data_IF_418792782186
#
_entry.id   IF_418792782186
#
_cell.length_a   1.000
_cell.length_b   1.000
_cell.length_c   1.000
_cell.angle_alpha   90.00
_cell.angle_beta   90.00
_cell.angle_gamma   90.00
#
_symmetry.space_group_name_H-M   'P 1'
#
loop_
_entity.id
_entity.type
_entity.pdbx_description
1 polymer ?
#
# COMPACT_ATOMS: atom_id res chain seq x y z
N UNK A 1 10.75 10.78 -37.90
CA UNK A 1 12.45 11.69 -37.38
C UNK A 1 12.23 13.08 -37.74
N UNK A 2 11.90 13.98 -36.48
CA UNK A 2 12.09 15.48 -36.17
C UNK A 2 12.54 16.13 -34.88
N UNK A 3 13.85 15.65 -35.18
CA UNK A 3 14.39 16.08 -33.60
C UNK A 3 14.92 17.90 -34.19
N UNK A 4 14.11 18.57 -34.21
CA UNK A 4 14.20 19.98 -34.07
C UNK A 4 13.66 20.33 -32.13
N UNK A 5 14.04 19.83 -31.15
CA UNK A 5 13.85 20.50 -29.76
C UNK A 5 14.00 21.35 -29.59
N UNK A 6 12.95 22.13 -29.60
CA UNK A 6 12.50 23.32 -29.22
C UNK A 6 12.93 23.18 -27.82
N UNK A 7 13.58 24.68 -27.67
CA UNK A 7 14.59 24.27 -25.88
C UNK A 7 13.84 25.35 -25.79
N UNK A 8 12.44 25.57 -24.50
CA UNK A 8 11.73 26.28 -23.74
C UNK A 8 13.12 26.44 -22.63
N UNK A 9 13.56 28.02 -21.85
CA UNK A 9 14.55 28.29 -21.27
C UNK A 9 13.56 29.40 -20.33
N UNK A 10 13.22 29.08 -18.80
CA UNK A 10 12.96 30.00 -18.01
C UNK A 10 13.98 30.13 -16.73
N UNK A 11 14.18 31.30 -16.97
CA UNK A 11 15.77 31.52 -15.73
C UNK A 11 16.66 30.57 -15.52
N UNK A 12 17.14 30.41 -16.60
CA UNK A 12 18.26 29.26 -16.70
C UNK A 12 17.98 27.99 -16.61
N UNK A 13 16.99 28.00 -16.59
CA UNK A 13 16.34 25.97 -16.69
C UNK A 13 15.93 25.94 -17.74
N UNK A 14 16.23 24.79 -18.45
CA UNK A 14 15.54 23.99 -19.54
C UNK A 14 14.27 23.46 -19.11
N UNK A 15 13.03 24.02 -19.58
CA UNK A 15 11.38 23.00 -19.71
C UNK A 15 11.83 22.16 -20.47
N UNK A 16 11.46 20.99 -20.50
CA UNK A 16 11.05 19.57 -21.37
C UNK A 16 9.54 19.99 -21.39
N UNK A 17 9.64 19.69 -23.24
CA UNK A 17 7.68 19.52 -23.33
C UNK A 17 7.80 18.05 -22.63
N UNK A 18 6.29 18.21 -21.80
CA UNK A 18 5.49 17.30 -21.53
C UNK A 18 3.93 17.10 -22.66
N UNK A 19 3.96 15.27 -22.71
CA UNK A 19 3.25 14.69 -23.38
C UNK A 19 2.57 14.16 -22.20
N UNK A 20 0.90 15.04 -22.23
CA UNK A 20 0.01 14.80 -21.96
C UNK A 20 -0.76 13.54 -21.59
N UNK A 21 -0.66 12.91 -23.14
CA UNK A 21 -0.88 11.17 -22.99
C UNK A 21 -0.07 10.05 -22.72
N UNK A 22 1.27 10.64 -22.57
CA UNK A 22 2.67 9.61 -21.93
C UNK A 22 2.64 8.42 -23.00
N UNK A 23 2.31 9.23 -24.82
CA UNK A 23 2.06 8.29 -25.55
C UNK A 23 3.74 7.35 -25.74
N UNK A 24 5.11 7.82 -24.83
CA UNK A 24 5.90 6.99 -25.34
C UNK A 24 5.99 5.85 -24.56
N UNK A 25 5.12 5.91 -23.56
CA UNK A 25 5.19 5.17 -22.00
C UNK A 25 3.84 4.05 -22.38
N UNK A 26 3.06 4.50 -23.16
CA UNK A 26 1.95 3.66 -23.45
C UNK A 26 2.15 2.67 -24.20
N UNK A 27 2.02 1.43 -23.69
CA UNK A 27 2.66 -0.05 -24.29
C UNK A 27 1.75 -0.96 -24.43
N UNK A 28 0.73 -1.23 -25.84
CA UNK A 28 0.30 -2.12 -26.35
C UNK A 28 -1.79 -1.33 -25.62
N UNK A 29 -2.66 -2.26 -26.19
CA UNK A 29 -4.02 -1.76 -25.61
C UNK A 29 -4.60 -2.25 -24.49
N UNK A 30 -5.28 -1.54 -24.04
CA UNK A 30 -6.10 -1.22 -22.93
C UNK A 30 -6.67 -2.55 -22.71
N UNK A 31 -6.93 -3.37 -21.74
CA UNK A 31 -7.74 -4.62 -21.77
C UNK A 31 -8.17 -4.52 -20.05
N UNK A 32 -9.82 -4.38 -19.94
CA UNK A 32 -10.18 -4.33 -18.82
C UNK A 32 -10.17 -5.23 -17.63
N UNK A 33 -9.79 -6.19 -18.88
CA UNK A 33 -10.03 -7.83 -18.01
C UNK A 33 -8.47 -8.28 -17.62
N UNK A 34 -6.99 -7.83 -17.89
CA UNK A 34 -6.01 -8.25 -17.59
C UNK A 34 -4.99 -7.05 -16.79
N UNK A 35 -5.23 -5.51 -17.15
CA UNK A 35 -4.73 -4.49 -16.43
C UNK A 35 -5.17 -4.48 -14.89
N UNK A 36 -3.67 -4.38 -14.26
CA UNK A 36 -3.27 -4.31 -13.08
C UNK A 36 -3.07 -2.89 -12.67
N UNK A 37 -3.17 -1.75 -12.97
CA UNK A 37 -3.25 -0.17 -12.76
C UNK A 37 -2.32 0.47 -12.52
N UNK A 38 -1.00 -0.45 -13.12
CA UNK A 38 0.54 -0.07 -13.03
C UNK A 38 1.18 0.32 -14.36
N UNK A 39 0.52 0.59 -15.61
CA UNK A 39 0.83 1.02 -16.82
C UNK A 39 0.25 1.65 -17.27
N UNK A 40 0.37 2.72 -17.98
CA UNK A 40 -0.26 3.40 -19.22
C UNK A 40 -0.26 2.61 -20.60
N UNK A 41 -1.52 2.59 -20.48
CA UNK A 41 -2.22 1.84 -22.26
C UNK A 41 -2.66 2.69 -23.13
N UNK A 42 -2.95 2.40 -24.02
CA UNK A 42 -3.75 3.22 -25.33
C UNK A 42 -5.36 2.48 -25.25
N UNK A 43 -6.07 3.52 -24.74
CA UNK A 43 -7.52 2.88 -24.69
C UNK A 43 -7.78 2.90 -26.49
N UNK A 44 -7.40 4.34 -27.50
CA UNK A 44 -7.15 3.95 -28.57
C UNK A 44 -6.38 4.80 -29.28
N UNK A 45 -5.34 3.77 -30.17
CA UNK A 45 -4.36 4.30 -30.71
C UNK A 45 -5.10 5.67 -31.82
N UNK A 46 -3.91 6.54 -32.36
CA UNK A 46 -4.77 7.49 -33.25
C UNK A 46 -5.66 6.81 -34.36
N UNK A 47 -7.12 7.46 -34.46
CA UNK A 47 -7.71 7.16 -35.45
C UNK A 47 -8.97 8.21 -35.62
N UNK A 48 -8.71 8.23 -37.12
CA UNK A 48 -9.29 9.43 -38.06
C UNK A 48 -10.63 9.12 -37.85
N UNK A 49 -11.94 10.27 -37.50
CA UNK A 49 -12.75 10.13 -37.35
C UNK A 49 -13.31 11.17 -38.33
N UNK A 50 -14.25 11.34 -39.40
CA UNK A 50 -15.07 12.03 -40.26
C UNK A 50 -16.31 12.64 -39.11
N UNK A 51 -16.49 14.03 -39.01
CA UNK A 51 -17.04 14.82 -38.25
C UNK A 51 -17.91 14.99 -39.07
N UNK A 52 -17.96 15.14 -40.05
CA UNK A 52 -18.80 16.09 -40.82
C UNK A 52 -19.00 15.17 -42.67
N UNK A 53 -20.27 14.18 -42.87
CA UNK A 53 -19.93 13.25 -44.21
C UNK A 53 -20.34 14.10 -45.05
N UNK A 54 -21.04 15.73 -45.18
CA UNK A 54 -21.11 16.13 -46.41
C UNK A 54 -19.75 16.86 -46.77
N UNK A 55 -18.98 17.79 -45.59
CA UNK A 55 -18.08 18.89 -46.10
C UNK A 55 -16.86 17.77 -45.93
N UNK A 56 -16.95 16.37 -45.46
CA UNK A 56 -15.28 15.47 -44.94
C UNK A 56 -14.29 15.94 -44.51
N UNK A 57 -14.62 16.76 -43.53
CA UNK A 57 -13.80 17.39 -42.25
C UNK A 57 -13.73 16.55 -41.85
N UNK A 58 -12.29 15.76 -41.25
CA UNK A 58 -11.86 15.13 -40.42
C UNK A 58 -10.95 15.70 -38.80
N UNK A 59 -11.41 14.53 -37.96
CA UNK A 59 -10.16 14.88 -36.78
C UNK A 59 -9.34 13.98 -36.50
N UNK A 60 -7.95 13.23 -35.75
CA UNK A 60 -8.00 12.41 -34.89
C UNK A 60 -8.01 12.73 -33.63
N UNK A 61 -8.48 11.54 -32.99
CA UNK A 61 -9.20 11.15 -31.70
C UNK A 61 -7.58 9.82 -30.69
N UNK A 62 -7.06 10.58 -29.85
CA UNK A 62 -6.29 9.30 -29.50
C UNK A 62 -6.55 8.94 -27.75
N UNK A 63 -6.36 8.17 -27.13
CA UNK A 63 -7.02 7.87 -25.97
C UNK A 63 -6.15 6.96 -25.18
N UNK A 64 -5.78 7.69 -23.95
CA UNK A 64 -4.48 6.83 -22.96
C UNK A 64 -5.78 6.54 -21.77
N UNK A 65 -5.19 5.53 -21.04
CA UNK A 65 -5.15 5.10 -19.27
C UNK A 65 -4.03 5.06 -18.75
N UNK A 66 -4.11 6.02 -18.03
CA UNK A 66 -2.92 6.61 -16.78
C UNK A 66 -2.94 5.62 -15.97
N UNK A 67 -1.59 5.16 -15.18
CA UNK A 67 -1.75 4.21 -13.55
C UNK A 67 -2.84 4.60 -12.48
N UNK A 68 -3.03 3.63 -12.09
CA UNK A 68 -3.91 4.39 -10.43
C UNK A 68 -2.81 4.18 -9.63
N UNK A 69 -2.68 5.60 -8.83
CA UNK A 69 -1.85 5.98 -8.41
C UNK A 69 -2.16 5.17 -7.08
N UNK A 70 -2.85 4.63 -6.31
CA UNK A 70 -3.26 3.95 -5.13
C UNK A 70 -3.48 2.52 -5.34
N UNK A 71 -2.92 1.74 -6.05
CA UNK A 71 -2.19 0.82 -6.27
C UNK A 71 -0.86 0.64 -6.11
N UNK A 72 -0.06 1.41 -5.79
CA UNK A 72 0.86 1.74 -5.81
C UNK A 72 1.53 1.85 -4.36
N UNK A 73 0.63 2.07 -3.52
CA UNK A 73 0.85 2.67 -1.92
C UNK A 73 1.66 1.30 -1.51
N UNK A 74 1.35 -0.10 -1.68
CA UNK A 74 1.76 -1.18 -1.35
C UNK A 74 3.09 -1.43 -1.78
N UNK A 75 3.74 -0.47 -2.50
CA UNK A 75 5.53 -0.14 -2.49
C UNK A 75 6.32 0.50 -2.22
N UNK A 76 6.07 0.91 -1.11
CA UNK A 76 6.40 2.32 -0.21
C UNK A 76 5.96 3.25 0.28
N UNK A 77 6.07 3.99 1.08
CA UNK A 77 5.84 5.09 2.10
C UNK A 77 5.57 6.49 0.92
N UNK A 78 4.43 6.73 0.18
CA UNK A 78 4.58 8.10 -0.73
C UNK A 78 4.99 7.87 -1.85
N UNK A 79 5.11 6.56 -2.49
CA UNK A 79 5.06 6.24 -3.95
C UNK A 79 3.89 6.46 -4.50
N UNK A 80 2.78 6.37 -4.31
CA UNK A 80 1.40 7.09 -4.36
C UNK A 80 1.35 8.75 -4.80
N UNK A 81 2.06 9.33 -4.37
CA UNK A 81 2.45 10.67 -4.40
C UNK A 81 3.11 11.25 -5.56
N UNK A 82 4.53 10.19 -5.63
CA UNK A 82 5.49 10.12 -6.72
C UNK A 82 4.62 10.24 -8.30
N UNK A 83 3.74 8.90 -8.29
CA UNK A 83 3.13 8.65 -9.22
C UNK A 83 2.09 9.79 -9.88
N UNK A 84 1.44 10.18 -8.82
CA UNK A 84 0.27 10.91 -8.90
C UNK A 84 0.77 12.48 -9.52
N UNK A 85 2.36 12.66 -8.85
CA UNK A 85 2.86 14.11 -9.83
C UNK A 85 3.59 13.65 -10.90
N UNK A 86 4.16 12.37 -10.94
CA UNK A 86 5.06 12.37 -12.24
C UNK A 86 3.71 12.22 -13.51
N UNK A 87 2.73 11.87 -13.48
CA UNK A 87 1.60 11.66 -14.09
C UNK A 87 0.79 13.30 -14.52
N UNK A 88 0.83 13.73 -13.14
CA UNK A 88 0.06 14.88 -12.79
C UNK A 88 -1.68 14.61 -12.69
N UNK A 89 -1.76 13.93 -12.71
CA UNK A 89 -3.44 12.99 -12.17
C UNK A 89 -4.55 14.02 -10.96
N UNK A 90 -4.75 14.84 -11.46
CA UNK A 90 -5.64 15.96 -10.44
C UNK A 90 -7.16 15.92 -11.14
N UNK A 91 -7.79 16.56 -10.56
CA UNK A 91 -9.16 16.90 -10.85
C UNK A 91 -9.34 17.95 -11.91
N UNK A 92 -8.21 18.59 -12.17
CA UNK A 92 -7.89 19.80 -13.35
C UNK A 92 -7.44 19.06 -14.23
N UNK A 93 -6.98 17.63 -14.74
CA UNK A 93 -6.06 17.59 -15.96
C UNK A 93 -6.81 16.18 -16.81
N UNK A 94 -8.02 15.79 -16.46
CA UNK A 94 -8.86 14.63 -17.18
C UNK A 94 -9.93 15.11 -18.00
N UNK A 95 -9.98 14.38 -18.97
CA UNK A 95 -10.65 14.96 -20.10
C UNK A 95 -9.94 15.05 -21.26
N UNK A 96 -10.40 15.59 -22.15
CA UNK A 96 -10.02 15.62 -23.43
C UNK A 96 -9.19 17.38 -23.65
N UNK A 97 -7.77 16.69 -24.49
CA UNK A 97 -6.72 18.11 -24.97
C UNK A 97 -7.37 18.32 -26.10
N UNK A 98 -7.90 19.64 -26.98
CA UNK A 98 -8.12 19.85 -28.17
C UNK A 98 -6.97 20.82 -28.76
N UNK A 99 -6.16 19.92 -29.65
CA UNK A 99 -5.31 20.56 -30.66
C UNK A 99 -6.10 21.50 -32.24
N UNK A 100 -5.86 22.39 -32.43
CA UNK A 100 -5.98 22.90 -33.99
C UNK A 100 -4.69 23.17 -34.53
N UNK A 101 -3.83 22.79 -35.14
CA UNK A 101 -3.02 23.18 -36.23
C UNK A 101 -1.82 22.80 -35.15
N UNK A 102 -1.67 22.36 -34.23
CA UNK A 102 -0.31 22.05 -33.56
C UNK A 102 -0.61 22.92 -32.19
N UNK A 103 -1.54 23.83 -32.23
CA UNK A 103 -1.68 25.23 -31.00
C UNK A 103 -3.20 24.42 -30.29
N UNK A 104 -3.22 24.22 -28.97
CA UNK A 104 -3.50 23.77 -27.58
C UNK A 104 -4.76 25.01 -27.77
N UNK A 105 -5.64 24.69 -28.04
CA UNK A 105 -7.44 25.62 -27.79
C UNK A 105 -7.76 25.21 -26.48
N UNK A 106 -8.24 23.98 -26.11
CA UNK A 106 -8.91 23.37 -24.83
C UNK A 106 -8.14 22.66 -24.12
N UNK A 107 -8.03 22.68 -22.63
CA UNK A 107 -7.43 21.92 -21.57
C UNK A 107 -8.21 21.09 -21.17
N UNK A 108 -7.80 20.26 -20.81
CA UNK A 108 -8.78 18.85 -19.90
C UNK A 108 -10.39 19.10 -20.18
N UNK A 109 -10.73 19.48 -21.02
CA UNK A 109 -12.42 20.11 -21.24
C UNK A 109 -12.96 18.10 -21.32
N UNK A 110 -14.78 19.04 -20.49
CA UNK A 110 -15.29 18.22 -20.40
C UNK A 110 -16.26 17.38 -22.30
N UNK A 111 -15.76 18.30 -22.95
CA UNK A 111 -16.96 18.09 -24.21
C UNK A 111 -18.42 18.43 -24.01
N UNK A 112 -18.53 19.64 -23.34
CA UNK A 112 -20.25 19.54 -23.38
C UNK A 112 -20.87 18.90 -22.22
N UNK A 113 -20.19 18.37 -21.64
CA UNK A 113 -20.23 17.69 -20.59
C UNK A 113 -20.45 16.10 -21.01
N UNK A 114 -19.83 15.72 -22.06
CA UNK A 114 -19.64 14.04 -22.49
C UNK A 114 -18.63 13.33 -20.74
N UNK A 115 -17.61 14.31 -20.30
CA UNK A 115 -16.89 13.59 -19.40
C UNK A 115 -17.44 14.42 -18.02
N UNK A 116 -18.53 13.53 -17.42
CA UNK A 116 -18.61 14.18 -15.79
C UNK A 116 -17.67 13.66 -14.90
N UNK A 117 -17.61 14.74 -13.59
CA UNK A 117 -16.26 15.16 -12.53
C UNK A 117 -17.22 13.90 -11.92
N UNK A 118 -15.93 12.75 -11.98
CA UNK A 118 -15.91 11.66 -11.61
C UNK A 118 -14.43 11.24 -10.76
N UNK A 119 -14.13 10.38 -9.63
CA UNK A 119 -12.74 10.00 -9.35
C UNK A 119 -12.11 9.11 -10.27
N UNK A 120 -13.05 8.58 -10.75
CA UNK A 120 -12.78 6.88 -11.49
C UNK A 120 -11.92 7.32 -13.19
N UNK A 121 -12.47 8.71 -13.51
CA UNK A 121 -11.98 9.38 -14.47
C UNK A 121 -10.65 10.45 -14.70
N UNK A 122 -9.84 10.35 -13.14
CA UNK A 122 -8.92 11.06 -12.55
C UNK A 122 -7.71 10.52 -13.88
N UNK A 123 -8.13 9.12 -14.16
CA UNK A 123 -6.92 8.38 -15.22
C UNK A 123 -6.86 8.30 -16.59
N UNK A 124 -8.52 9.35 -17.17
CA UNK A 124 -8.15 8.79 -18.24
C UNK A 124 -7.46 10.45 -19.41
N UNK A 125 -7.52 10.51 -20.56
CA UNK A 125 -6.94 11.22 -21.06
C UNK A 125 -7.35 11.40 -22.47
N UNK A 126 -7.95 12.11 -23.39
CA UNK A 126 -8.07 12.32 -24.57
C UNK A 126 -7.10 13.53 -25.47
N UNK A 127 -7.06 13.14 -26.56
CA UNK A 127 -6.18 14.41 -27.49
C UNK A 127 -7.06 14.05 -28.54
N UNK A 128 -7.69 15.49 -28.91
CA UNK A 128 -8.33 15.75 -30.59
C UNK A 128 -7.65 16.65 -31.28
N UNK A 129 -7.21 15.81 -32.67
CA UNK A 129 -6.29 16.76 -33.10
C UNK A 129 -7.39 17.21 -34.21
N UNK A 130 -7.22 18.49 -34.83
CA UNK A 130 -8.35 19.53 -35.95
C UNK A 130 -7.22 19.98 -36.29
N UNK A 131 -7.91 20.56 -37.44
CA UNK A 131 -7.21 21.21 -38.79
C UNK A 131 -8.11 22.85 -39.32
N UNK A 132 -7.81 23.23 -40.07
CA UNK A 132 -8.66 24.54 -39.98
C UNK A 132 -9.67 24.81 -40.86
N UNK A 133 -10.13 23.10 -41.43
CA UNK A 133 -11.42 22.59 -41.95
C UNK A 133 -12.48 22.78 -41.31
N UNK A 134 -11.93 22.34 -39.75
CA UNK A 134 -12.84 22.35 -38.63
C UNK A 134 -13.47 23.26 -38.12
N UNK A 135 -13.47 24.44 -38.39
CA UNK A 135 -13.50 25.88 -38.15
C UNK A 135 -15.16 25.45 -37.63
N UNK A 136 -15.52 25.88 -38.60
CA UNK A 136 -17.04 25.40 -39.25
C UNK A 136 -17.96 24.50 -37.68
N UNK A 137 -17.07 23.28 -37.67
CA UNK A 137 -17.98 22.25 -37.00
C UNK A 137 -17.79 22.28 -35.28
N UNK A 138 -16.46 22.88 -35.27
CA UNK A 138 -15.72 23.15 -33.93
C UNK A 138 -16.21 24.88 -33.64
N UNK A 139 -17.22 25.35 -33.14
CA UNK A 139 -17.62 26.72 -33.31
C UNK A 139 -16.96 27.28 -31.92
N UNK A 140 -15.32 27.60 -32.08
CA UNK A 140 -14.63 27.84 -31.43
C UNK A 140 -14.78 29.48 -30.94
N UNK A 141 -15.57 29.83 -30.01
CA UNK A 141 -15.38 31.54 -29.66
C UNK A 141 -13.79 31.70 -29.15
N UNK A 142 -13.33 32.84 -29.63
CA UNK A 142 -12.59 33.59 -29.80
C UNK A 142 -11.85 33.70 -28.26
N UNK A 143 -13.35 34.48 -27.41
CA UNK A 143 -12.89 34.98 -26.25
C UNK A 143 -13.46 34.40 -25.34
N UNK A 144 -13.73 32.28 -25.31
CA UNK A 144 -14.18 31.79 -24.49
C UNK A 144 -13.65 30.53 -24.81
N UNK A 145 -13.22 30.01 -23.52
CA UNK A 145 -12.52 28.47 -23.02
C UNK A 145 -13.69 27.63 -23.33
N UNK A 146 -15.02 28.12 -23.99
CA UNK A 146 -16.02 26.90 -24.29
C UNK A 146 -15.86 26.62 -25.41
N UNK A 147 -16.05 25.24 -25.81
CA UNK A 147 -16.01 24.82 -27.31
C UNK A 147 -17.65 24.39 -27.62
N UNK A 148 -18.20 24.58 -28.40
CA UNK A 148 -19.63 24.02 -28.67
C UNK A 148 -18.83 23.23 -30.20
N UNK A 149 -19.74 21.82 -29.84
CA UNK A 149 -19.68 21.11 -31.38
C UNK A 149 -20.96 20.96 -32.15
N UNK A 150 -20.60 21.08 -33.50
CA UNK A 150 -22.10 20.29 -34.27
C UNK A 150 -22.63 19.33 -33.60
N UNK A 151 -23.87 19.00 -34.01
CA UNK A 151 -24.40 17.94 -33.55
C UNK A 151 -24.03 17.08 -33.98
N UNK A 152 -23.60 16.93 -35.14
CA UNK A 152 -23.05 15.40 -35.80
C UNK A 152 -21.98 14.98 -35.63
N UNK A 153 -20.83 16.32 -35.05
CA UNK A 153 -19.36 16.23 -34.92
C UNK A 153 -19.71 15.39 -33.07
N UNK A 154 -20.53 16.10 -32.77
CA UNK A 154 -20.60 15.63 -31.02
C UNK A 154 -21.09 13.91 -30.89
N UNK A 155 -22.37 14.11 -31.99
CA UNK A 155 -22.82 12.41 -31.82
C UNK A 155 -21.44 11.05 -32.19
N UNK A 156 -20.85 11.53 -33.10
CA UNK A 156 -19.91 10.91 -33.19
C UNK A 156 -18.50 10.70 -32.65
N UNK A 157 -18.89 11.82 -31.75
CA UNK A 157 -17.02 11.84 -30.73
C UNK A 157 -18.14 11.30 -29.58
N UNK A 158 -19.03 11.06 -29.29
CA UNK A 158 -19.89 10.91 -27.99
C UNK A 158 -19.73 9.52 -28.01
N UNK A 159 -20.27 8.66 -28.97
CA UNK A 159 -20.34 7.34 -29.18
C UNK A 159 -18.97 6.81 -28.62
N UNK A 160 -18.16 7.06 -28.91
CA UNK A 160 -16.76 6.83 -28.94
C UNK A 160 -16.36 7.30 -26.92
N UNK A 161 -16.63 7.98 -27.51
CA UNK A 161 -15.85 8.51 -25.83
C UNK A 161 -17.16 7.34 -24.91
N UNK A 162 -18.17 7.74 -25.24
CA UNK A 162 -18.81 6.82 -24.50
C UNK A 162 -18.36 4.92 -24.33
N UNK A 163 -17.74 4.72 -25.02
CA UNK A 163 -17.18 3.41 -25.26
C UNK A 163 -15.92 3.46 -24.35
N UNK A 164 -14.85 4.45 -24.52
CA UNK A 164 -13.79 4.23 -23.85
C UNK A 164 -13.60 4.59 -22.70
N UNK A 165 -14.88 5.55 -21.92
CA UNK A 165 -15.22 6.11 -20.65
C UNK A 165 -15.54 4.55 -19.82
N UNK A 166 -16.79 3.46 -20.38
CA UNK A 166 -17.14 2.53 -19.90
C UNK A 166 -15.60 1.48 -19.70
N UNK A 167 -14.98 1.65 -20.39
CA UNK A 167 -13.58 0.74 -20.42
C UNK A 167 -12.60 1.24 -19.27
N UNK A 168 -12.23 2.39 -19.22
CA UNK A 168 -11.60 3.29 -18.24
C UNK A 168 -12.14 2.85 -17.13
N UNK A 169 -13.45 3.50 -16.32
CA UNK A 169 -13.93 3.36 -15.25
C UNK A 169 -13.97 1.36 -15.11
N UNK A 170 -14.10 0.73 -15.87
CA UNK A 170 -13.94 -1.09 -15.32
C UNK A 170 -12.95 -1.13 -14.75
N UNK A 171 -11.83 -0.96 -15.85
CA UNK A 171 -10.02 -0.55 -15.50
C UNK A 171 -9.73 -0.24 -14.61
N UNK A 172 -10.47 0.97 -13.62
CA UNK A 172 -9.59 1.60 -12.51
C UNK A 172 -10.78 0.47 -11.23
N UNK A 173 -12.05 0.33 -11.49
CA UNK A 173 -12.85 -0.54 -10.46
C UNK A 173 -11.76 -1.32 -10.60
N UNK A 174 -11.51 -2.34 -11.24
CA UNK A 174 -10.76 -3.70 -11.30
C UNK A 174 -9.63 -3.40 -10.63
N UNK A 175 -8.92 -2.33 -10.70
CA UNK A 175 -7.45 -2.02 -10.00
C UNK A 175 -7.71 -1.64 -8.89
N UNK A 176 -8.52 -1.53 -8.25
CA UNK A 176 -9.66 -0.99 -7.01
C UNK A 176 -9.62 -2.74 -5.95
N UNK A 177 -10.33 -3.00 -6.80
CA UNK A 177 -10.25 -4.57 -6.22
C UNK A 177 -9.42 -5.35 -6.24
N UNK A 178 -8.30 -5.41 -7.04
CA UNK A 178 -7.19 -6.09 -6.88
C UNK A 178 -6.09 -5.65 -5.82
N UNK A 179 -6.45 -4.27 -5.50
CA UNK A 179 -6.00 -3.62 -4.28
C UNK A 179 -6.65 -4.40 -3.35
N UNK A 180 -7.75 -4.16 -2.95
CA UNK A 180 -8.66 -4.47 -2.09
C UNK A 180 -8.55 -6.57 -1.88
N UNK A 181 -8.16 -7.42 -3.12
CA UNK A 181 -7.77 -8.60 -2.87
C UNK A 181 -6.28 -9.03 -2.31
N UNK A 182 -5.44 -7.83 -2.81
CA UNK A 182 -4.21 -8.45 -2.20
C UNK A 182 -3.99 -7.63 -0.75
N UNK A 183 -5.17 -6.46 -0.21
CA UNK A 183 -4.74 -5.92 1.16
C UNK A 183 -5.67 -6.89 2.01
N UNK A 184 -6.59 -8.05 1.51
CA UNK A 184 -7.54 -9.16 1.93
C UNK A 184 -6.72 -10.00 2.17
N UNK A 185 -5.65 -10.59 1.28
CA UNK A 185 -4.61 -11.42 1.42
C UNK A 185 -3.33 -10.90 1.61
N UNK A 186 -3.22 -9.95 2.79
CA UNK A 186 -2.26 -9.38 3.33
C UNK A 186 -3.10 -9.71 5.12
N UNK A 187 -3.09 -10.82 5.49
CA UNK A 187 -3.84 -10.81 6.94
C UNK A 187 -2.69 -10.05 7.66
N UNK A 188 -1.61 -9.95 7.73
CA UNK A 188 -0.79 -9.27 8.69
C UNK A 188 -1.45 -7.58 8.41
N UNK A 189 -1.76 -7.01 7.42
CA UNK A 189 -2.17 -5.55 7.59
C UNK A 189 -3.30 -5.53 8.19
N UNK A 190 -4.66 -6.74 7.71
CA UNK A 190 -5.39 -6.54 8.16
C UNK A 190 -5.95 -6.94 9.68
N UNK A 191 -4.97 -7.58 10.37
CA UNK A 191 -4.96 -7.63 11.91
C UNK A 191 -4.56 -6.11 12.33
N UNK A 192 -2.98 -5.97 11.71
CA UNK A 192 -2.92 -4.85 12.49
C UNK A 192 -4.35 -3.28 12.38
N UNK A 193 -4.76 -3.37 11.46
CA UNK A 193 -5.88 -2.27 11.04
C UNK A 193 -7.31 -2.42 12.11
N UNK A 194 -7.66 -4.11 12.81
CA UNK A 194 -8.47 -4.32 13.47
C UNK A 194 -8.04 -3.30 14.91
N UNK A 195 -6.64 -4.36 14.99
CA UNK A 195 -5.94 -3.81 16.38
C UNK A 195 -6.16 -1.90 16.73
N UNK A 196 -5.92 -1.42 15.93
CA UNK A 196 -5.62 0.17 15.73
C UNK A 196 -7.38 0.61 16.03
N UNK A 197 -8.13 0.27 15.94
CA UNK A 197 -9.66 0.38 16.49
C UNK A 197 -9.85 -0.24 17.59
N UNK A 198 -8.84 -0.73 18.22
CA UNK A 198 -9.88 -1.91 19.54
C UNK A 198 -8.93 -0.58 20.80
N UNK A 199 -10.25 0.09 21.28
CA UNK A 199 -9.88 0.42 22.64
C UNK A 199 -9.86 -1.01 23.87
N UNK A 200 -8.64 -1.05 24.18
CA UNK A 200 -8.38 -1.76 25.17
C UNK A 200 -8.64 -1.22 26.73
N UNK A 201 -9.26 -1.21 27.35
CA UNK A 201 -9.11 -1.46 28.88
C UNK A 201 -8.08 -1.37 29.44
N UNK A 202 -7.67 -0.06 30.07
CA UNK A 202 -6.20 -0.16 31.11
C UNK A 202 -6.30 -1.82 32.34
N UNK A 203 -7.19 -1.78 32.64
CA UNK A 203 -7.65 -2.79 33.56
C UNK A 203 -8.81 -3.33 33.54
N UNK A 204 -8.74 -5.10 33.57
CA UNK A 204 -9.68 -5.73 34.02
C UNK A 204 -10.71 -5.62 34.68
N UNK A 205 -11.88 -5.44 35.22
CA UNK A 205 -12.93 -5.30 36.47
C UNK A 205 -12.25 -6.04 37.68
N UNK A 206 -12.20 -5.64 38.41
CA UNK A 206 -11.99 -5.77 39.90
C UNK A 206 -10.36 -6.32 40.11
N UNK A 207 -9.80 -5.99 38.97
CA UNK A 207 -8.27 -5.56 39.20
C UNK A 207 -7.97 -4.21 39.81
N UNK A 208 -6.46 -4.18 40.59
CA UNK A 208 -6.33 -2.94 41.10
C UNK A 208 -5.82 -2.28 40.21
N UNK A 209 -6.30 -0.86 40.53
CA UNK A 209 -5.83 0.58 39.69
C UNK A 209 -4.33 1.18 40.21
N UNK A 210 -3.39 0.62 39.57
CA UNK A 210 -1.89 1.73 39.97
C UNK A 210 -2.27 3.13 39.61
N UNK A 211 -1.99 4.29 40.66
CA UNK A 211 -1.68 5.84 40.14
C UNK A 211 -1.18 5.70 39.19
N UNK A 212 -1.23 7.00 38.80
CA UNK A 212 -0.40 7.08 37.55
C UNK A 212 0.48 7.42 37.41
N UNK A 213 0.97 7.88 38.31
CA UNK A 213 3.11 8.15 38.30
C UNK A 213 3.17 6.48 38.48
N UNK A 214 2.93 5.80 39.18
CA UNK A 214 3.25 4.11 39.12
C UNK A 214 3.22 3.32 37.90
N UNK A 215 1.98 3.61 37.57
CA UNK A 215 1.65 2.76 36.08
C UNK A 215 2.85 3.32 34.74
N UNK A 216 3.68 5.01 34.81
CA UNK A 216 4.15 5.34 33.51
C UNK A 216 5.64 4.76 34.60
N UNK A 217 6.17 4.82 35.68
CA UNK A 217 7.37 4.01 35.98
C UNK A 217 7.64 2.59 35.55
N UNK A 218 6.47 2.05 36.15
CA UNK A 218 6.35 0.41 35.49
C UNK A 218 6.23 0.22 34.00
N UNK A 219 5.49 1.64 33.04
CA UNK A 219 6.04 1.27 32.01
C UNK A 219 7.15 1.63 31.14
N UNK A 220 7.94 2.18 32.03
CA UNK A 220 9.33 2.81 31.60
C UNK A 220 10.31 1.55 31.92
N UNK A 221 10.18 1.08 32.79
CA UNK A 221 11.06 -0.06 33.50
C UNK A 221 10.63 -1.23 32.31
N UNK A 222 9.72 -1.14 32.07
CA UNK A 222 8.97 -2.74 31.15
C UNK A 222 9.61 -2.12 29.37
N UNK A 223 8.84 -1.06 28.99
CA UNK A 223 9.89 -0.63 27.99
C UNK A 223 11.37 -0.86 27.94
N UNK A 224 12.20 -0.27 28.95
CA UNK A 224 13.25 -0.59 29.18
C UNK A 224 14.07 -1.80 28.60
N UNK A 225 13.30 -2.33 29.47
CA UNK A 225 13.81 -4.35 29.72
C UNK A 225 13.54 -5.02 28.32
N UNK A 226 12.32 -3.89 27.42
CA UNK A 226 12.53 -4.85 26.12
C UNK A 226 12.93 -4.33 25.35
N UNK A 227 13.77 -3.18 25.23
CA UNK A 227 14.61 -2.58 24.43
C UNK A 227 16.19 -3.29 24.42
N UNK A 228 16.86 -3.31 26.13
CA UNK A 228 17.48 -4.29 26.24
C UNK A 228 17.97 -5.55 25.67
N UNK A 229 16.80 -5.97 25.97
CA UNK A 229 16.56 -7.47 25.51
C UNK A 229 16.70 -7.87 23.51
N UNK A 230 15.77 -6.89 22.91
CA UNK A 230 16.03 -6.61 21.81
C UNK A 230 17.67 -6.26 20.82
N UNK A 231 18.24 -5.96 21.62
CA UNK A 231 19.37 -4.59 21.83
C UNK A 231 20.60 -6.12 21.82
N UNK A 232 20.60 -6.79 22.68
CA UNK A 232 21.11 -8.02 22.93
C UNK A 232 20.56 -9.01 21.75
N UNK A 233 19.60 -9.32 21.09
CA UNK A 233 18.93 -9.86 19.89
C UNK A 233 19.76 -9.69 18.64
N UNK A 234 19.99 -8.08 18.34
CA UNK A 234 20.33 -7.75 17.26
C UNK A 234 21.71 -7.84 17.79
N UNK A 235 22.74 -7.55 18.12
CA UNK A 235 24.20 -7.74 18.48
C UNK A 235 24.20 -9.22 17.99
N UNK A 236 23.20 -10.45 18.97
CA UNK A 236 23.96 -11.93 18.21
C UNK A 236 23.34 -12.17 17.23
N UNK A 237 22.48 -11.53 16.57
CA UNK A 237 21.96 -12.08 15.06
C UNK A 237 23.28 -11.40 14.15
N UNK A 238 23.43 -10.37 14.40
CA UNK A 238 24.99 -9.06 13.82
C UNK A 238 26.15 -9.95 13.84
N UNK A 239 26.38 -10.65 14.95
CA UNK A 239 27.72 -12.05 15.16
C UNK A 239 27.55 -12.91 14.47
N UNK A 240 26.29 -13.64 14.25
CA UNK A 240 25.78 -15.04 13.37
C UNK A 240 26.38 -14.67 12.00
N UNK A 241 26.21 -13.12 11.81
CA UNK A 241 25.93 -13.08 9.97
C UNK A 241 27.53 -12.97 10.13
N UNK A 242 28.02 -12.23 11.18
CA UNK A 242 29.48 -11.86 10.72
C UNK A 242 29.86 -13.86 10.46
N UNK A 243 29.77 -14.30 11.53
CA UNK A 243 30.63 -15.74 11.29
C UNK A 243 30.13 -16.52 10.59
N UNK A 244 28.89 -16.58 9.59
CA UNK A 244 28.09 -17.53 9.11
C UNK A 244 28.70 -16.64 7.15
N UNK A 245 28.78 -15.43 6.87
CA UNK A 245 28.83 -15.10 5.46
C UNK A 245 30.07 -14.34 5.29
N UNK A 246 31.19 -14.21 6.26
CA UNK A 246 32.61 -13.17 5.70
C UNK A 246 31.52 -12.00 5.26
N UNK A 247 32.83 -11.10 4.52
CA UNK A 247 32.49 -9.67 4.45
C UNK A 247 32.16 -8.57 3.21
N UNK A 248 31.57 -9.93 2.45
CA UNK A 248 30.85 -9.58 1.25
C UNK A 248 29.34 -9.59 1.06
N UNK A 249 28.79 -8.80 1.98
CA UNK A 249 27.68 -8.55 1.77
C UNK A 249 27.30 -7.45 2.13
N UNK A 250 26.38 -6.09 0.88
CA UNK A 250 26.21 -4.85 0.92
C UNK A 250 25.85 -4.38 2.55
N UNK A 251 26.57 -3.59 3.49
CA UNK A 251 26.75 -3.36 4.32
C UNK A 251 25.30 -2.54 4.78
N UNK A 252 24.16 -3.05 5.31
CA UNK A 252 23.00 -2.50 5.91
C UNK A 252 23.85 -1.59 6.75
N UNK A 253 23.30 -0.82 7.23
CA UNK A 253 23.45 0.35 8.42
C UNK A 253 23.12 -0.04 9.63
N UNK A 254 23.98 -0.42 10.66
CA UNK A 254 23.55 -0.84 11.85
C UNK A 254 21.69 -0.38 12.42
N UNK A 255 21.19 0.81 11.81
CA UNK A 255 19.82 0.89 12.23
C UNK A 255 18.88 0.40 11.12
N UNK A 256 19.20 0.04 10.13
CA UNK A 256 18.63 -0.71 8.87
C UNK A 256 18.61 -2.46 9.50
N UNK A 257 19.65 -2.63 10.24
CA UNK A 257 19.58 -4.15 10.64
C UNK A 257 18.89 -4.26 11.81
N UNK A 258 18.64 -3.49 12.88
CA UNK A 258 18.02 -3.21 13.83
C UNK A 258 16.10 -3.08 13.70
N UNK A 259 15.99 -2.29 12.62
CA UNK A 259 14.70 -1.94 11.92
C UNK A 259 14.28 -3.50 11.20
N UNK A 260 14.88 -3.90 10.93
CA UNK A 260 14.90 -5.48 10.44
C UNK A 260 14.57 -6.66 11.43
N UNK A 261 15.59 -6.77 12.18
CA UNK A 261 15.55 -7.26 13.64
C UNK A 261 14.04 -7.21 14.32
N UNK A 262 13.80 -5.54 14.64
CA UNK A 262 12.62 -5.38 15.23
C UNK A 262 11.25 -5.83 14.80
N UNK A 263 11.09 -5.06 13.43
CA UNK A 263 9.90 -5.02 12.67
C UNK A 263 9.61 -6.10 11.92
N UNK A 264 10.56 -6.91 11.10
CA UNK A 264 10.49 -8.12 10.04
C UNK A 264 10.96 -7.42 8.69
N UNK A 265 9.84 -7.22 8.11
CA UNK A 265 9.97 -7.08 6.63
C UNK A 265 9.31 -5.57 6.91
N UNK A 266 10.05 -4.43 6.25
CA UNK A 266 9.25 -2.90 6.45
C UNK A 266 8.19 -2.70 5.76
N UNK A 267 6.83 -2.63 6.39
CA UNK A 267 6.07 -2.44 6.33
C UNK A 267 5.39 -1.09 6.80
N UNK A 268 5.18 0.12 6.41
CA UNK A 268 4.54 1.27 7.08
C UNK A 268 3.51 1.33 7.60
N UNK A 269 2.34 0.61 7.10
CA UNK A 269 1.11 -0.30 7.72
C UNK A 269 0.98 -1.08 9.08
N UNK A 270 1.87 -1.67 9.58
CA UNK A 270 2.54 -2.33 10.49
C UNK A 270 2.73 -1.56 12.05
N UNK A 271 2.50 -1.81 12.84
CA UNK A 271 1.74 -1.12 13.91
C UNK A 271 2.10 -1.45 15.50
N UNK A 272 1.02 -3.05 15.63
CA UNK A 272 1.03 -2.98 16.65
C UNK A 272 1.47 -5.16 16.74
N UNK A 273 0.94 -5.33 15.47
CA UNK A 273 1.51 -6.98 15.03
C UNK A 273 3.02 -6.41 13.84
N UNK A 274 3.84 -7.46 14.91
CA UNK A 274 4.99 -7.45 13.99
C UNK A 274 5.44 -9.16 13.19
N UNK A 275 5.63 -9.63 12.53
CA UNK A 275 5.99 -11.09 12.11
C UNK A 275 7.70 -10.88 11.51
N UNK A 276 8.39 -11.52 12.60
CA UNK A 276 9.96 -11.57 12.41
C UNK A 276 10.02 -12.61 12.01
N UNK A 277 10.96 -13.03 10.88
CA UNK A 277 12.53 -13.87 10.98
C UNK A 277 12.43 -15.13 12.26
N UNK A 278 12.73 -14.63 13.17
CA UNK A 278 13.22 -15.52 14.12
C UNK A 278 12.74 -14.85 15.47
N UNK A 279 12.78 -15.76 16.88
CA UNK A 279 12.71 -15.03 18.41
C UNK A 279 13.84 -16.14 18.99
N UNK A 280 14.00 -15.92 20.13
CA UNK A 280 15.01 -16.45 20.97
C UNK A 280 14.50 -17.92 21.36
N UNK A 281 15.96 -18.38 21.96
CA UNK A 281 14.74 -19.77 21.90
C UNK A 281 13.70 -20.43 21.27
N UNK A 282 13.70 -20.38 19.96
CA UNK A 282 12.93 -20.31 18.99
C UNK A 282 11.53 -20.26 19.60
N UNK A 283 10.90 -19.45 20.42
CA UNK A 283 9.90 -19.05 21.51
C UNK A 283 8.97 -18.88 19.74
N UNK A 284 7.32 -19.02 19.99
CA UNK A 284 6.17 -18.59 18.87
C UNK A 284 6.05 -17.09 19.10
N UNK A 285 6.28 -16.11 20.21
CA UNK A 285 6.08 -14.67 20.23
C UNK A 285 6.36 -14.14 21.32
N UNK A 286 6.95 -12.78 21.33
CA UNK A 286 7.38 -12.38 22.64
C UNK A 286 6.35 -11.04 22.71
N UNK A 287 5.70 -10.71 23.68
CA UNK A 287 5.87 -9.09 24.12
C UNK A 287 6.72 -8.13 23.45
N UNK A 288 6.65 -6.92 22.51
CA UNK A 288 7.26 -5.74 22.82
C UNK A 288 6.73 -3.98 22.86
N UNK A 289 7.59 -3.37 23.30
CA UNK A 289 7.00 -2.36 23.64
C UNK A 289 7.80 -1.41 22.37
N UNK A 290 6.79 -0.49 21.64
CA UNK A 290 6.64 0.16 20.89
C UNK A 290 6.27 1.76 21.06
N UNK A 291 7.57 2.99 21.14
CA UNK A 291 7.02 4.72 21.78
C UNK A 291 5.67 4.96 21.30
N UNK A 292 5.57 4.72 19.86
CA UNK A 292 4.20 5.41 19.47
C UNK A 292 3.07 4.60 19.86
N UNK A 293 3.15 3.18 19.65
CA UNK A 293 2.14 2.19 19.71
C UNK A 293 1.78 1.47 20.60
N UNK A 294 2.69 1.69 21.75
CA UNK A 294 2.31 1.10 23.11
C UNK A 294 3.13 -0.30 23.06
N UNK A 295 2.06 -1.41 23.84
CA UNK A 295 2.24 -2.45 23.74
C UNK A 295 2.22 -3.38 21.97
N UNK A 296 2.96 -3.84 21.86
CA UNK A 296 3.24 -4.92 20.48
C UNK A 296 3.69 -6.53 20.68
N UNK A 297 3.52 -7.33 19.58
CA UNK A 297 4.11 -8.74 19.74
C UNK A 297 4.91 -8.68 18.49
N UNK A 298 5.68 -9.44 18.60
CA UNK A 298 6.55 -10.15 17.39
C UNK A 298 6.55 -11.41 17.53
N UNK A 299 5.94 -11.92 15.85
CA UNK A 299 6.09 -13.28 15.93
C UNK A 299 6.86 -14.06 14.84
N UNK A 300 7.23 -15.07 15.68
CA UNK A 300 8.25 -16.10 14.88
C UNK A 300 7.94 -16.84 13.64
N UNK A 301 8.29 -16.59 12.19
CA UNK A 301 7.76 -16.80 11.38
C UNK A 301 8.52 -18.36 10.90
N UNK A 302 9.70 -18.08 11.82
CA UNK A 302 10.34 -19.88 11.58
C UNK A 302 10.13 -21.10 12.19
N UNK A 303 8.93 -20.63 13.29
CA UNK A 303 8.52 -21.59 14.59
C UNK A 303 7.28 -22.64 13.61
N UNK A 304 7.75 -23.45 14.01
CA UNK A 304 7.11 -24.63 13.32
C UNK A 304 5.42 -24.82 13.16
N UNK A 305 4.96 -24.35 14.42
CA UNK A 305 3.31 -24.14 14.17
C UNK A 305 3.16 -22.73 13.33
N UNK A 306 3.84 -21.59 13.07
CA UNK A 306 3.88 -20.33 12.23
C UNK A 306 4.07 -20.56 11.08
N UNK A 307 4.27 -21.86 10.80
CA UNK A 307 4.76 -21.91 9.11
C UNK A 307 3.93 -23.45 9.07
N UNK A 308 3.01 -24.03 9.25
CA UNK A 308 1.66 -24.30 9.29
C UNK A 308 0.82 -23.11 9.04
N UNK A 309 1.06 -22.55 9.47
CA UNK A 309 -0.19 -21.24 9.87
C UNK A 309 -0.19 -20.53 8.98
N UNK A 310 0.84 -19.81 8.41
CA UNK A 310 1.51 -18.80 7.27
C UNK A 310 1.31 -18.59 6.22
N UNK A 311 2.14 -20.40 5.88
CA UNK A 311 2.91 -21.44 4.88
C UNK A 311 2.07 -22.06 4.33
N UNK A 312 1.97 -22.93 4.79
CA UNK A 312 0.65 -24.41 4.48
C UNK A 312 -0.79 -24.05 4.33
N UNK A 313 -0.91 -22.93 5.43
CA UNK A 313 -2.45 -22.28 4.90
C UNK A 313 -2.47 -20.79 4.71
N UNK A 314 -1.71 -20.64 4.13
CA UNK A 314 -1.82 -19.01 3.67
C UNK A 314 -3.30 -18.13 2.60
N UNK A 315 -3.43 -19.35 1.91
CA UNK A 315 -4.86 -19.25 1.82
C UNK A 315 -6.00 -18.94 3.01
N UNK A 316 -6.17 -19.08 3.90
CA UNK A 316 -6.88 -18.88 5.45
C UNK A 316 -6.69 -17.90 5.45
N UNK A 317 -6.90 -16.31 5.30
CA UNK A 317 -6.67 -15.38 5.56
C UNK A 317 -7.23 -14.80 7.28
N UNK A 318 -8.57 -15.17 7.22
CA UNK A 318 -9.40 -15.13 8.69
C UNK A 318 -8.52 -16.16 9.74
N UNK A 319 -8.36 -17.36 9.53
CA UNK A 319 -7.36 -17.96 10.26
C UNK A 319 -6.05 -16.79 10.86
N UNK A 320 -5.74 -16.89 10.10
CA UNK A 320 -4.14 -15.74 10.24
C UNK A 320 -4.68 -14.33 10.81
N UNK A 321 -5.38 -14.16 11.07
CA UNK A 321 -5.89 -12.65 11.02
C UNK A 321 -6.88 -13.24 12.69
N UNK A 322 -7.59 -14.19 13.41
CA UNK A 322 -7.69 -14.61 14.09
C UNK A 322 -6.23 -14.89 15.29
N UNK A 323 -5.86 -15.40 14.59
CA UNK A 323 -4.74 -15.70 15.37
C UNK A 323 -3.59 -14.80 15.87
N UNK A 324 -3.51 -13.99 14.94
CA UNK A 324 -2.31 -12.92 15.20
C UNK A 324 -3.39 -11.73 16.13
N UNK A 325 -4.62 -11.70 16.12
CA UNK A 325 -5.01 -10.77 17.14
C UNK A 325 -5.07 -11.70 18.73
N UNK A 326 -5.30 -12.90 18.38
CA UNK A 326 -4.99 -13.89 19.82
C UNK A 326 -3.61 -14.12 20.00
N UNK A 327 -2.54 -13.58 19.45
CA UNK A 327 -1.14 -13.65 20.36
C UNK A 327 -0.83 -12.52 20.57
N UNK A 328 -1.44 -10.70 20.11
CA UNK A 328 -1.16 -9.15 20.69
C UNK A 328 -1.86 -9.23 22.22
N UNK A 329 -3.50 -10.52 22.17
CA UNK A 329 -3.43 -10.30 23.43
C UNK A 329 -3.35 -10.68 24.60
N UNK A 330 -2.45 -11.89 24.13
CA UNK A 330 -1.94 -12.71 25.10
C UNK A 330 -0.45 -11.77 25.56
N UNK A 331 -0.22 -11.06 24.37
CA UNK A 331 1.13 -10.65 25.17
C UNK A 331 0.72 -9.03 25.97
N UNK A 332 -0.41 -8.35 25.40
CA UNK A 332 -0.88 -7.36 26.05
C UNK A 332 -1.73 -7.95 27.58
N UNK A 333 -1.88 -9.39 27.80
CA UNK A 333 -2.45 -9.70 29.11
C UNK A 333 -1.15 -10.28 29.69
N UNK A 334 0.48 -10.54 29.42
CA UNK A 334 1.60 -10.88 29.92
C UNK A 334 2.27 -9.39 30.20
N UNK A 335 1.73 -8.68 29.71
CA UNK A 335 2.15 -7.02 30.14
C UNK A 335 1.76 -6.52 31.21
N UNK A 336 0.46 -6.98 31.36
CA UNK A 336 -0.70 -6.62 32.52
C UNK A 336 -0.32 -7.38 33.61
N UNK A 337 -0.31 -8.56 33.56
CA UNK A 337 0.13 -9.80 34.51
C UNK A 337 1.76 -8.80 35.03
N UNK A 338 2.96 -8.71 34.27
CA UNK A 338 3.51 -7.84 35.16
C UNK A 338 3.49 -6.49 35.75
N UNK A 339 2.83 -6.37 35.28
CA UNK A 339 2.56 -4.72 35.62
C UNK A 339 1.80 -4.93 37.41
N UNK A 340 0.79 -5.85 37.56
CA UNK A 340 -0.09 -5.89 38.39
C UNK A 340 0.54 -6.84 39.00
N UNK A 341 1.47 -7.42 39.00
CA UNK A 341 2.21 -8.77 39.71
C UNK A 341 2.32 -8.51 41.46
N UNK A 342 3.03 -7.28 41.79
CA UNK A 342 3.43 -6.86 42.63
C UNK A 342 2.10 -6.33 44.15
N UNK A 343 1.08 -6.04 43.63
CA UNK A 343 -0.22 -5.60 43.87
C UNK A 343 -1.33 -6.77 44.08
N UNK A 344 -1.15 -7.59 42.69
CA UNK A 344 -2.01 -8.86 42.98
C UNK A 344 -1.47 -9.95 44.13
N UNK A 345 -0.04 -10.03 44.34
CA UNK A 345 0.49 -11.06 45.03
C UNK A 345 1.96 -10.79 45.29
N UNK A 346 0.95 -9.43 46.46
CA UNK A 346 2.34 -8.94 47.58
C UNK A 346 3.04 -9.69 48.71
N UNK A 347 2.59 -10.91 48.88
CA UNK A 347 3.14 -12.02 49.35
C UNK A 347 4.55 -12.80 49.05
N UNK A 348 4.82 -12.67 47.54
CA UNK A 348 5.17 -13.30 47.09
C UNK A 348 6.44 -12.92 47.01
N UNK A 349 6.87 -12.12 46.97
CA UNK A 349 8.38 -10.83 47.14
C UNK A 349 9.52 -11.31 46.12
N UNK A 350 8.83 -11.63 44.78
CA UNK A 350 9.59 -11.58 43.84
C UNK A 350 10.30 -10.44 43.21
N UNK A 351 11.58 -10.52 42.81
CA UNK A 351 11.86 -8.73 42.07
C UNK A 351 10.74 -9.53 39.96
N UNK A 352 11.14 -8.32 39.44
CA UNK A 352 10.58 -8.23 38.26
C UNK A 352 11.24 -9.08 37.03
N UNK A 353 12.72 -9.32 37.51
CA UNK A 353 13.11 -9.73 36.44
C UNK A 353 13.23 -11.53 36.48
N UNK A 354 12.58 -12.19 37.90
CA UNK A 354 12.22 -13.29 37.96
C UNK A 354 10.48 -13.71 37.79
N UNK A 355 10.21 -12.41 37.62
CA UNK A 355 8.64 -12.84 36.77
C UNK A 355 8.90 -12.63 35.24
N UNK A 356 9.89 -11.39 35.00
CA UNK A 356 9.93 -12.24 33.57
C UNK A 356 10.43 -12.92 32.96
N UNK A 357 11.25 -13.88 33.61
CA UNK A 357 12.02 -14.81 33.59
C UNK A 357 10.62 -16.07 33.73
N UNK A 358 9.86 -16.34 34.73
CA UNK A 358 8.86 -16.85 34.67
C UNK A 358 7.75 -16.99 33.38
N UNK A 359 7.29 -15.38 33.02
CA UNK A 359 6.83 -15.87 31.56
C UNK A 359 7.30 -16.32 30.37
N UNK A 360 8.56 -15.66 30.48
CA UNK A 360 9.36 -16.18 29.67
C UNK A 360 9.54 -17.79 28.85
N UNK A 361 10.06 -18.65 30.74
CA UNK A 361 9.75 -19.91 30.52
C UNK A 361 8.52 -20.40 30.30
N UNK A 362 7.01 -20.22 30.68
CA UNK A 362 5.92 -20.28 29.99
C UNK A 362 6.02 -20.06 28.76
N UNK A 363 6.40 -19.01 27.92
CA UNK A 363 6.52 -18.85 26.10
C UNK A 363 7.18 -20.17 25.38
N UNK A 364 7.96 -20.48 26.32
CA UNK A 364 9.60 -21.40 25.95
C UNK A 364 8.27 -22.84 26.13
N UNK A 365 7.69 -22.83 26.96
CA UNK A 365 7.35 -24.66 27.23
C UNK A 365 6.13 -24.60 26.00
N UNK A 366 5.32 -23.17 26.19
CA UNK A 366 3.74 -23.28 25.13
C UNK A 366 4.62 -23.31 23.61
N UNK A 367 5.65 -22.48 23.04
CA UNK A 367 6.11 -22.92 21.80
C UNK A 367 6.58 -24.13 21.61
N UNK A 368 7.54 -24.69 22.73
CA UNK A 368 7.67 -26.18 22.44
C UNK A 368 7.12 -27.38 22.48
N UNK A 369 5.87 -26.41 23.15
CA UNK A 369 4.73 -28.21 23.29
C UNK A 369 4.16 -28.14 21.63
N UNK A 370 4.17 -26.77 21.23
CA UNK A 370 3.43 -26.55 19.65
C UNK A 370 4.30 -27.04 18.75
N UNK A 371 5.24 -26.96 18.69
CA UNK A 371 6.78 -27.69 17.84
C UNK A 371 6.85 -29.09 18.25
N UNK A 372 6.41 -29.65 18.68
CA UNK A 372 6.18 -30.99 19.36
C UNK A 372 5.31 -31.74 18.58
N UNK A 373 4.03 -31.02 18.75
CA UNK A 373 2.50 -31.30 18.01
C UNK A 373 3.05 -31.31 16.93
N UNK A 374 3.41 -30.37 16.30
CA UNK A 374 3.47 -30.19 14.48
C UNK A 374 4.37 -30.98 14.39
N UNK A 375 5.35 -31.79 14.67
CA UNK A 375 6.19 -32.31 14.49
C UNK A 375 5.72 -33.91 14.41
N UNK A 376 4.66 -33.94 15.78
CA UNK A 376 4.31 -35.31 15.97
C UNK A 376 2.65 -36.18 14.79
N UNK A 377 1.93 -34.69 14.99
CA UNK A 377 0.97 -34.59 13.75
C UNK A 377 0.61 -34.40 11.96
N UNK A 378 2.01 -34.03 11.90
CA UNK A 378 2.30 -33.24 10.62
C UNK A 378 1.02 -33.51 9.84
N UNK A 379 1.12 -34.77 9.29
CA UNK A 379 0.18 -35.72 8.19
C UNK A 379 -1.73 -34.93 8.87
N UNK A 380 -2.18 -34.98 10.06
CA UNK A 380 -3.15 -34.93 10.80
C UNK A 380 -3.45 -33.61 11.04
N UNK A 381 -2.58 -32.26 11.41
CA UNK A 381 -2.98 -31.15 11.20
C UNK A 381 -3.77 -30.57 9.69
N UNK A 382 -4.75 -29.59 10.19
CA UNK A 382 -5.57 -29.30 9.07
C UNK A 382 -4.24 -27.87 8.00
N UNK A 383 -4.46 -28.45 6.61
CA UNK A 383 -3.59 -27.96 5.63
C UNK A 383 -4.81 -27.62 4.55
N UNK A 384 -4.50 -26.37 4.38
CA UNK A 384 -5.55 -25.93 3.13
C UNK A 384 -5.24 -26.11 1.67
N UNK A 385 -5.50 -26.85 0.97
CA UNK A 385 -4.78 -27.50 -0.41
C UNK A 385 -5.36 -26.36 -1.17
#
# INVERSE_FOLDING_TARGET
>A
MLDGALTIRLEDKKIAPVDILFTKEAHGNMDDATWNGREVKWLQHPLEIPLDKETGVVCTLEVTQLPHPPTFTADGRGQDKIIRDQYRITAKNYGYYVYRNKRLIAWADSLDGMIQTDQDLWSFRGRILIDDSADNVFNIDVKKTSMKLSEEAWDAIFDLTKHYKRNSIKAWNRAIMLKKEAEAQDANRHSNDIIAHLNTPETLPGQPVLSPTKSAEVDEQIAESFKANVQQQAEQAAAIKAAVHGPDSDPKTEEEQFEEVLKGDPNPYLTKIFRVPSLPDNQLWEPYYDAQHEYCVRINRYHRFAKLLFEENANNSDMQVLFELFLHQLSVAEVQFRKLFHENFPSLKLSDEKVEKLTSEFRKYAAGNLAYMCGKLDDKLPRNE
#
